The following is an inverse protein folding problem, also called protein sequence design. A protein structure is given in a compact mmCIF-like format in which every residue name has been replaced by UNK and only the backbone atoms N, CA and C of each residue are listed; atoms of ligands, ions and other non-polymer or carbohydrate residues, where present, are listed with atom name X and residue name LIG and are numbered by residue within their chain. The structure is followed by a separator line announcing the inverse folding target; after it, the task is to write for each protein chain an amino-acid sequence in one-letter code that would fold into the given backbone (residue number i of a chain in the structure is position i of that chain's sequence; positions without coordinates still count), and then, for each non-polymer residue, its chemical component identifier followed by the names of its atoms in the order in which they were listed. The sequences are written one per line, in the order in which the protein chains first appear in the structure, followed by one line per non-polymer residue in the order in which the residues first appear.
data_IF_548648117459
#
_entry.id   IF_548648117459
#
_cell.length_a   1.000
_cell.length_b   1.000
_cell.length_c   1.000
_cell.angle_alpha   90.00
_cell.angle_beta   90.00
_cell.angle_gamma   90.00
#
_symmetry.space_group_name_H-M   'P 1'
#
loop_
_entity.id
_entity.type
_entity.pdbx_description
1 polymer ?
#
# COMPACT_ATOMS: atom_id res chain seq x y z
N UNK A 1 -39.52 -19.72 17.03
CA UNK A 1 -38.73 -18.94 17.35
C UNK A 1 -37.44 -19.13 17.12
N UNK A 2 -36.58 -20.48 17.32
CA UNK A 2 -34.79 -21.01 16.51
C UNK A 2 -34.56 -20.14 15.18
N UNK A 3 -35.62 -19.98 14.48
CA UNK A 3 -35.24 -19.52 12.87
C UNK A 3 -34.73 -18.00 12.60
N UNK A 4 -35.92 -17.13 13.98
CA UNK A 4 -34.99 -15.63 13.73
C UNK A 4 -33.93 -15.15 14.38
N UNK A 5 -33.45 -15.98 15.71
CA UNK A 5 -32.71 -16.07 16.67
C UNK A 5 -31.13 -16.61 15.53
N UNK A 6 -30.89 -16.97 14.68
CA UNK A 6 -30.08 -17.67 13.82
C UNK A 6 -29.96 -16.47 12.91
N UNK A 7 -31.42 -16.31 12.44
CA UNK A 7 -31.15 -14.82 11.13
C UNK A 7 -30.70 -13.50 11.99
N UNK A 8 -30.51 -13.25 13.28
CA UNK A 8 -30.12 -12.19 13.77
C UNK A 8 -29.00 -12.38 14.16
N UNK A 9 -28.36 -13.86 14.50
CA UNK A 9 -27.03 -14.34 15.27
C UNK A 9 -26.29 -13.99 13.47
N UNK A 10 -26.40 -14.69 12.17
CA UNK A 10 -25.90 -14.43 10.79
C UNK A 10 -26.18 -12.83 10.87
N UNK A 11 -26.72 -12.21 11.31
CA UNK A 11 -27.11 -10.66 10.65
C UNK A 11 -25.80 -9.73 11.57
N UNK A 12 -25.54 -10.03 12.99
CA UNK A 12 -24.28 -9.51 13.65
C UNK A 12 -22.98 -9.84 13.28
N UNK A 13 -22.76 -11.48 12.76
CA UNK A 13 -21.51 -11.32 12.32
C UNK A 13 -21.10 -10.37 10.94
N UNK A 14 -21.99 -10.06 10.57
CA UNK A 14 -21.90 -9.58 9.48
C UNK A 14 -21.40 -8.22 9.47
N UNK A 15 -21.73 -7.73 10.52
CA UNK A 15 -21.68 -6.25 11.68
C UNK A 15 -20.07 -6.08 11.84
N UNK A 16 -19.44 -7.54 12.26
CA UNK A 16 -17.70 -6.93 12.06
C UNK A 16 -17.20 -6.09 11.46
N UNK A 17 -16.48 -4.75 11.77
CA UNK A 17 -15.77 -4.24 11.20
C UNK A 17 -14.41 -5.39 10.69
N UNK A 18 -14.39 -5.56 9.31
CA UNK A 18 -13.39 -5.84 8.56
C UNK A 18 -11.74 -4.96 8.96
N UNK A 19 -11.48 -5.85 9.46
CA UNK A 19 -9.74 -5.06 10.40
C UNK A 19 -8.75 -6.26 10.09
N UNK A 20 -7.60 -5.93 9.88
CA UNK A 20 -6.35 -6.57 9.25
C UNK A 20 -5.90 -7.51 10.16
N UNK A 21 -6.85 -7.12 11.94
CA UNK A 21 -6.32 -8.15 12.93
C UNK A 21 -7.38 -9.24 12.78
N UNK A 22 -8.99 -8.57 12.06
CA UNK A 22 -10.04 -9.79 11.69
C UNK A 22 -9.36 -10.73 10.42
N UNK A 23 -8.76 -9.96 9.60
CA UNK A 23 -7.91 -11.11 8.69
C UNK A 23 -7.12 -11.84 9.07
N UNK A 24 -6.15 -11.25 10.62
CA UNK A 24 -5.20 -12.18 10.20
C UNK A 24 -6.28 -13.30 11.33
N UNK A 25 -6.94 -13.50 12.23
CA UNK A 25 -7.33 -14.72 13.26
C UNK A 25 -8.37 -15.18 12.72
N UNK A 26 -9.18 -14.61 11.79
CA UNK A 26 -10.10 -15.34 11.14
C UNK A 26 -10.65 -16.01 9.59
N UNK A 27 -9.80 -14.73 9.16
CA UNK A 27 -9.16 -14.73 7.63
C UNK A 27 -8.66 -16.70 7.64
N UNK A 28 -9.33 -16.81 5.67
CA UNK A 28 -8.38 -18.39 5.36
C UNK A 28 -7.13 -18.07 4.88
N UNK A 29 -6.96 -19.06 4.60
CA UNK A 29 -5.44 -19.26 4.15
C UNK A 29 -5.17 -18.12 3.08
N UNK A 30 -5.61 -18.14 1.85
CA UNK A 30 -5.57 -17.13 0.90
C UNK A 30 -5.65 -15.81 1.45
N UNK A 31 -6.82 -15.14 2.19
CA UNK A 31 -6.78 -13.84 2.64
C UNK A 31 -5.54 -13.89 3.71
N UNK A 32 -5.07 -15.00 4.31
CA UNK A 32 -3.96 -14.50 5.05
C UNK A 32 -2.26 -14.31 4.28
N UNK A 33 -2.55 -14.75 3.60
CA UNK A 33 -1.54 -14.73 2.61
C UNK A 33 -1.51 -13.61 1.51
N UNK A 34 -2.77 -13.08 1.22
CA UNK A 34 -2.81 -11.47 0.85
C UNK A 34 -2.50 -10.46 1.59
N UNK A 35 -1.55 -10.85 2.87
CA UNK A 35 -1.12 -9.75 3.72
C UNK A 35 0.09 -9.67 3.34
N UNK A 36 0.42 -10.74 2.69
CA UNK A 36 2.25 -10.85 2.09
C UNK A 36 2.05 -10.56 0.30
N UNK A 37 1.18 -11.11 -0.49
CA UNK A 37 1.20 -10.47 -1.40
C UNK A 37 -0.56 -9.71 -1.62
N UNK A 38 -0.23 -8.57 -2.25
CA UNK A 38 -1.30 -7.36 -2.09
C UNK A 38 -2.94 -8.19 -3.29
N UNK A 39 -3.63 -8.15 -3.04
CA UNK A 39 -4.72 -8.46 -3.79
C UNK A 39 -4.66 -9.74 -4.05
N UNK A 40 -4.38 -10.74 -3.64
CA UNK A 40 -4.42 -12.35 -3.69
C UNK A 40 -5.52 -12.93 -3.77
N UNK A 41 -5.96 -12.35 -2.45
CA UNK A 41 -7.39 -12.76 -1.89
C UNK A 41 -8.61 -11.93 -2.82
N UNK A 42 -8.59 -11.01 -3.31
CA UNK A 42 -9.41 -10.37 -4.52
C UNK A 42 -9.48 -11.08 -5.78
N UNK A 43 -8.63 -11.44 -5.66
CA UNK A 43 -7.70 -12.53 -7.59
C UNK A 43 -8.93 -13.78 -6.90
N UNK A 44 -8.59 -14.22 -6.14
CA UNK A 44 -8.75 -15.87 -5.68
C UNK A 44 -10.87 -15.42 -5.59
N UNK A 45 -11.29 -14.32 -5.41
CA UNK A 45 -12.55 -13.85 -5.06
C UNK A 45 -13.19 -13.47 -6.36
N UNK A 46 -12.25 -14.03 -7.34
CA UNK A 46 -12.94 -13.08 -8.43
C UNK A 46 -12.92 -11.53 -8.89
N UNK A 47 -12.72 -11.05 -7.75
CA UNK A 47 -12.11 -9.28 -7.79
C UNK A 47 -10.92 -8.90 -8.91
N UNK A 48 -10.77 -9.70 -10.20
CA UNK A 48 -9.53 -9.44 -10.86
C UNK A 48 -8.49 -8.27 -10.98
N UNK A 49 -9.30 -7.44 -11.41
CA UNK A 49 -8.93 -6.11 -11.78
C UNK A 49 -8.53 -5.07 -10.84
N UNK A 50 -9.14 -5.60 -9.39
CA UNK A 50 -9.25 -5.05 -8.23
C UNK A 50 -7.73 -5.47 -7.34
N UNK A 51 -7.50 -6.89 -7.84
CA UNK A 51 -6.55 -7.70 -6.89
C UNK A 51 -5.35 -7.51 -7.73
N UNK A 52 -5.34 -7.15 -9.68
CA UNK A 52 -4.42 -6.89 -10.04
C UNK A 52 -3.74 -5.61 -9.70
N UNK A 53 -4.56 -4.28 -9.73
CA UNK A 53 -3.99 -3.08 -8.99
C UNK A 53 -3.34 -3.11 -7.95
N UNK A 54 -3.81 -3.57 -7.04
CA UNK A 54 -3.16 -3.63 -5.62
C UNK A 54 -1.54 -4.39 -5.72
N UNK A 55 -1.61 -6.00 -6.74
CA UNK A 55 -0.15 -6.38 -6.92
C UNK A 55 0.84 -5.47 -8.26
N UNK A 56 0.09 -4.71 -8.40
CA UNK A 56 0.75 -3.98 -9.33
C UNK A 56 1.52 -2.55 -8.37
N UNK A 57 0.77 -1.97 -7.15
CA UNK A 57 1.16 -0.93 -6.62
C UNK A 57 2.28 -1.71 -5.34
N UNK A 58 2.36 -2.67 -5.07
CA UNK A 58 3.13 -3.43 -4.43
C UNK A 58 4.81 -3.99 -5.31
N UNK A 59 4.23 -4.22 -6.75
CA UNK A 59 5.61 -4.25 -7.51
C UNK A 59 6.31 -2.80 -7.50
N UNK A 60 5.26 -2.03 -7.95
CA UNK A 60 5.85 -0.66 -8.32
C UNK A 60 6.44 -0.45 -6.72
N UNK A 61 6.12 -0.11 -5.66
CA UNK A 61 6.83 0.06 -4.24
C UNK A 61 8.19 -1.02 -3.80
N UNK A 62 7.79 -1.97 -4.13
CA UNK A 62 9.48 -3.27 -4.12
C UNK A 62 10.57 -2.76 -5.20
N UNK A 63 9.81 -2.16 -6.46
CA UNK A 63 11.16 -2.08 -7.50
C UNK A 63 12.09 -0.43 -6.74
N UNK A 64 10.39 0.28 -6.35
CA UNK A 64 11.17 1.44 -6.01
C UNK A 64 12.03 1.18 -4.86
N UNK A 65 11.95 0.74 -3.48
CA UNK A 65 12.80 0.01 -2.52
C UNK A 65 13.66 -0.31 -2.76
N UNK A 66 13.99 -1.32 -3.85
CA UNK A 66 14.99 -2.28 -4.10
C UNK A 66 16.00 -0.91 -4.65
N UNK A 67 15.68 -0.07 -5.42
CA UNK A 67 16.70 0.70 -6.50
C UNK A 67 16.74 2.08 -6.34
N UNK A 68 16.00 2.50 -4.84
CA UNK A 68 16.49 4.01 -4.37
C UNK A 68 15.79 3.93 -2.53
N UNK A 69 15.27 3.09 -2.62
CA UNK A 69 14.43 3.63 -0.94
C UNK A 69 15.30 3.02 -0.44
N UNK A 70 16.00 1.98 0.01
CA UNK A 70 16.25 1.35 1.06
C UNK A 70 17.90 2.13 1.09
N UNK A 71 18.61 2.91 0.08
CA UNK A 71 19.58 3.58 0.20
C UNK A 71 19.55 5.04 0.70
N UNK A 72 18.03 5.69 0.40
CA UNK A 72 17.88 6.80 0.62
C UNK A 72 17.56 7.04 2.07
N UNK A 73 16.71 5.77 2.65
CA UNK A 73 16.88 5.92 3.93
C UNK A 73 17.70 5.11 4.90
N UNK A 74 18.56 4.37 4.45
CA UNK A 74 19.73 4.21 4.89
C UNK A 74 20.80 5.38 5.00
N UNK A 75 20.87 5.77 4.87
CA UNK A 75 21.74 7.29 4.67
C UNK A 75 21.10 8.93 5.37
N UNK A 76 19.45 8.56 5.43
CA UNK A 76 19.21 9.55 6.59
C UNK A 76 20.60 9.83 7.68
N UNK A 77 20.51 8.60 8.48
CA UNK A 77 21.19 9.08 10.14
C UNK A 77 22.25 9.91 9.95
N UNK A 78 22.76 9.54 9.10
CA UNK A 78 24.46 10.23 8.63
C UNK A 78 23.92 11.62 7.61
N UNK A 79 23.37 12.00 6.91
CA UNK A 79 23.26 12.63 6.29
C UNK A 79 24.35 12.59 5.11
N UNK A 80 25.04 11.69 4.81
CA UNK A 80 26.26 11.44 3.85
C UNK A 80 26.91 11.13 4.92
N UNK A 81 28.45 10.10 4.04
CA UNK A 81 29.63 9.82 4.60
C UNK A 81 30.61 10.48 3.41
N UNK A 82 30.45 11.14 2.75
CA UNK A 82 31.73 11.33 1.57
C UNK A 82 31.55 13.12 1.39
N UNK A 83 32.93 13.58 1.86
CA UNK A 83 33.05 15.16 1.85
C UNK A 83 33.67 15.00 -0.08
N UNK A 84 33.55 16.32 -0.27
CA UNK A 84 33.41 16.55 -1.75
C UNK A 84 35.35 16.49 -1.88
N UNK A 85 35.60 15.37 -2.48
CA UNK A 85 37.28 15.04 -2.55
C UNK A 85 37.96 15.45 -4.07
N UNK A 86 39.21 15.70 -4.20
CA UNK A 86 39.74 15.79 -5.29
C UNK A 86 40.43 14.62 -5.69
N UNK A 87 40.03 13.73 -6.33
CA UNK A 87 40.94 12.58 -6.93
C UNK A 87 42.19 12.79 -8.52
N UNK A 88 42.95 12.27 -8.83
CA UNK A 88 43.41 11.96 -9.58
C UNK A 88 43.15 11.25 -10.79
N UNK A 89 42.47 11.93 -11.95
CA UNK A 89 42.28 10.78 -13.22
C UNK A 89 43.21 10.80 -14.02
N UNK A 90 44.20 9.07 -13.79
CA UNK A 90 45.22 9.09 -14.20
C UNK A 90 45.12 9.01 -15.83
N UNK A 91 43.74 8.53 -16.79
CA UNK A 91 42.80 8.78 -18.09
C UNK A 91 43.32 9.80 -18.69
N UNK A 92 42.83 10.59 -18.05
CA UNK A 92 42.72 12.31 -18.77
C UNK A 92 44.04 13.76 -17.64
N UNK A 93 44.75 13.06 -17.25
CA UNK A 93 46.01 13.53 -16.45
C UNK A 93 45.96 14.82 -15.61
N UNK A 94 44.81 14.91 -14.95
CA UNK A 94 43.96 15.65 -14.35
C UNK A 94 43.22 15.32 -13.27
N UNK A 95 43.46 16.60 -12.10
CA UNK A 95 42.57 16.27 -11.05
C UNK A 95 41.10 16.57 -10.94
N UNK A 96 40.21 16.01 -10.97
CA UNK A 96 38.61 15.98 -10.88
C UNK A 96 37.88 15.53 -9.29
N UNK A 97 37.01 16.62 -9.74
CA UNK A 97 36.51 16.57 -8.26
C UNK A 97 35.26 15.22 -8.02
N UNK A 98 35.56 14.34 -7.31
CA UNK A 98 34.65 13.39 -7.14
C UNK A 98 33.50 14.32 -6.13
N UNK A 99 31.70 14.40 -6.63
CA UNK A 99 30.91 15.03 -5.37
C UNK A 99 30.95 14.04 -4.77
N UNK A 100 30.45 14.49 -3.69
CA UNK A 100 30.38 14.80 -2.29
C UNK A 100 29.13 13.95 -1.77
N UNK A 101 28.66 13.30 -0.71
CA UNK A 101 26.99 13.31 -0.48
C UNK A 101 26.71 14.28 -0.39
N UNK A 102 25.29 15.10 -1.21
CA UNK A 102 24.81 16.05 -1.03
C UNK A 102 23.52 15.85 0.23
N UNK A 103 23.99 16.52 1.59
CA UNK A 103 23.27 16.28 2.25
C UNK A 103 21.51 16.46 2.13
N UNK A 104 21.35 17.71 1.50
CA UNK A 104 19.85 18.25 0.69
C UNK A 104 19.15 17.07 0.30
N UNK A 105 19.71 16.75 -0.87
CA UNK A 105 19.07 15.82 -1.35
C UNK A 105 18.76 14.13 -0.90
N UNK A 106 19.96 13.62 -0.09
CA UNK A 106 19.77 12.90 0.57
C UNK A 106 18.41 13.11 2.16
N UNK A 107 18.53 13.94 2.66
CA UNK A 107 17.63 14.51 3.45
C UNK A 107 15.90 14.64 2.94
N UNK A 108 16.07 15.00 1.43
CA UNK A 108 14.69 15.27 0.84
C UNK A 108 14.30 13.76 -0.14
N UNK A 109 14.94 12.77 -0.30
CA UNK A 109 14.37 11.64 -0.89
C UNK A 109 14.62 10.59 0.40
N UNK A 110 15.06 10.66 1.43
CA UNK A 110 14.78 9.88 2.94
C UNK A 110 13.74 10.66 3.08
N UNK A 111 13.03 11.48 3.24
CA UNK A 111 11.99 11.78 3.65
C UNK A 111 11.10 11.72 3.05
N UNK A 112 10.90 11.84 1.34
CA UNK A 112 10.24 11.27 0.66
C UNK A 112 9.81 9.78 0.39
N UNK A 113 11.00 9.49 0.82
CA UNK A 113 10.72 7.17 1.06
C UNK A 113 10.33 7.11 2.38
N UNK A 114 10.45 7.92 3.37
CA UNK A 114 9.23 7.45 4.22
C UNK A 114 8.15 7.81 4.05
N UNK A 115 7.53 8.79 3.43
CA UNK A 115 6.28 9.15 3.01
C UNK A 115 5.63 8.24 1.89
N UNK A 116 6.31 8.08 1.14
CA UNK A 116 5.89 6.69 -0.07
C UNK A 116 5.38 5.87 0.69
N UNK A 117 6.31 5.11 1.77
CA UNK A 117 6.25 3.86 2.77
C UNK A 117 4.94 4.09 3.45
N UNK A 118 4.99 5.22 3.82
CA UNK A 118 3.89 5.45 4.97
C UNK A 118 2.53 5.57 4.05
N UNK A 119 2.29 5.96 3.01
CA UNK A 119 1.55 5.97 2.08
C UNK A 119 1.12 4.51 1.62
N UNK A 120 2.17 3.86 1.14
CA UNK A 120 2.21 2.32 0.95
C UNK A 120 1.40 1.72 2.36
N UNK A 121 1.85 1.53 3.30
CA UNK A 121 1.05 1.25 4.49
C UNK A 121 -0.55 1.19 4.76
N UNK A 122 -0.83 2.21 4.40
CA UNK A 122 -2.23 2.55 4.24
C UNK A 122 -2.93 1.51 3.10
N UNK A 123 -2.33 1.65 1.75
CA UNK A 123 -2.90 1.29 0.72
C UNK A 123 -3.04 -0.35 1.42
N UNK A 124 -1.51 -1.11 1.69
CA UNK A 124 -1.41 -2.23 1.95
C UNK A 124 -2.90 -2.55 3.08
N UNK A 125 -2.80 -1.82 4.40
CA UNK A 125 -4.24 -2.09 5.45
C UNK A 125 -5.61 -2.23 4.33
N UNK A 126 -5.31 -1.23 3.44
CA UNK A 126 -7.37 -1.19 2.43
C UNK A 126 -7.25 -2.50 1.58
N UNK A 127 -6.29 -3.10 0.79
CA UNK A 127 -5.90 -4.09 0.37
C UNK A 127 -6.15 -5.79 1.29
N UNK A 128 -5.65 -5.28 2.39
CA UNK A 128 -5.94 -6.77 3.13
C UNK A 128 -7.41 -6.67 3.95
N UNK A 129 -7.94 -5.62 4.18
CA UNK A 129 -9.32 -5.85 4.25
C UNK A 129 -10.46 -5.47 3.05
N UNK A 130 -9.83 -5.38 2.37
CA UNK A 130 -10.68 -5.15 1.02
C UNK A 130 -10.73 -7.44 0.58
N UNK A 131 -9.80 -7.81 1.11
CA UNK A 131 -9.26 -9.13 0.69
C UNK A 131 -10.46 -10.19 1.58
N UNK A 132 -10.57 -9.68 2.84
CA UNK A 132 -11.21 -10.07 3.65
C UNK A 132 -12.69 -10.27 3.55
N UNK A 133 -13.01 -8.63 3.63
CA UNK A 133 -14.38 -8.47 3.10
C UNK A 133 -14.89 -9.17 1.97
N UNK A 134 -13.91 -9.30 1.26
CA UNK A 134 -14.37 -10.58 -0.35
C UNK A 134 -14.48 -11.55 -0.08
N UNK A 135 -14.07 -12.30 0.71
CA UNK A 135 -13.93 -13.78 1.62
C UNK A 135 -15.23 -13.68 2.51
N UNK A 136 -15.64 -13.16 3.30
CA UNK A 136 -16.63 -12.93 4.20
C UNK A 136 -17.68 -12.68 3.05
N UNK A 137 -17.74 -11.77 2.08
CA UNK A 137 -19.38 -11.87 1.07
C UNK A 137 -19.33 -12.91 0.54
N UNK A 138 -18.33 -13.48 0.13
CA UNK A 138 -18.23 -15.25 -0.63
C UNK A 138 -19.11 -16.19 -0.15
N UNK A 139 -18.73 -16.34 1.26
CA UNK A 139 -19.01 -17.30 2.31
C UNK A 139 -20.19 -16.92 2.59
N UNK A 140 -21.27 -15.78 2.36
CA UNK A 140 -22.38 -15.08 2.39
C UNK A 140 -23.09 -15.78 1.50
N UNK A 141 -23.06 -16.30 0.29
CA UNK A 141 -23.50 -15.82 -1.14
C UNK A 141 -24.19 -14.29 -1.59
N UNK A 142 -23.39 -13.16 -0.92
CA UNK A 142 -23.34 -11.77 -1.44
C UNK A 142 -23.24 -11.68 -2.62
N UNK A 143 -23.13 -10.85 -3.67
CA UNK A 143 -22.54 -10.01 -4.70
C UNK A 143 -21.37 -9.24 -4.16
N UNK A 144 -20.52 -9.77 -4.65
CA UNK A 144 -18.88 -8.97 -4.79
C UNK A 144 -18.78 -7.85 -5.29
N UNK A 145 -18.93 -6.49 -5.22
CA UNK A 145 -18.80 -5.46 -6.08
C UNK A 145 -17.28 -5.51 -6.61
N UNK A 146 -17.72 -5.22 -8.01
CA UNK A 146 -16.86 -5.00 -9.14
C UNK A 146 -15.95 -3.92 -9.01
N UNK A 147 -14.85 -3.77 -9.34
CA UNK A 147 -13.69 -2.08 -9.40
C UNK A 147 -14.41 -0.84 -9.97
N UNK A 148 -15.31 -1.58 -10.75
CA UNK A 148 -16.11 -0.22 -11.52
C UNK A 148 -17.42 0.20 -10.35
N UNK A 149 -17.88 -0.49 -9.54
CA UNK A 149 -18.92 -0.06 -8.47
C UNK A 149 -17.87 0.49 -7.59
N UNK A 150 -17.20 0.08 -7.03
CA UNK A 150 -16.46 0.65 -5.99
C UNK A 150 -16.01 1.71 -6.27
N UNK A 151 -15.49 2.01 -7.43
CA UNK A 151 -14.73 3.41 -7.91
C UNK A 151 -15.90 4.45 -7.95
N UNK A 152 -17.13 3.69 -8.80
CA UNK A 152 -18.14 4.74 -8.37
C UNK A 152 -18.48 5.42 -7.14
N UNK A 153 -18.56 4.18 -6.46
CA UNK A 153 -18.66 4.45 -5.05
C UNK A 153 -18.08 5.43 -4.17
N UNK A 154 -17.03 5.60 -4.83
CA UNK A 154 -15.95 6.18 -3.78
C UNK A 154 -15.88 7.59 -4.38
N UNK A 155 -16.49 7.94 -5.67
CA UNK A 155 -16.40 9.39 -6.10
C UNK A 155 -17.95 9.84 -5.44
N UNK A 156 -19.00 9.10 -5.75
CA UNK A 156 -20.06 9.42 -5.04
C UNK A 156 -20.14 9.62 -3.96
N UNK A 157 -19.68 9.34 -2.96
CA UNK A 157 -19.15 9.50 -1.35
C UNK A 157 -18.25 10.34 -0.88
N UNK A 158 -17.36 10.48 -1.86
CA UNK A 158 -15.93 11.41 -1.49
C UNK A 158 -15.98 12.46 -2.23
N UNK A 159 -16.16 12.78 -3.39
CA UNK A 159 -16.64 13.90 -4.46
C UNK A 159 -17.09 15.55 -3.31
N UNK A 160 -17.68 15.58 -2.85
CA UNK A 160 -18.01 16.52 -2.11
C UNK A 160 -16.68 17.16 -1.03
N UNK A 161 -16.34 16.17 0.06
CA UNK A 161 -14.77 16.14 0.01
C UNK A 161 -13.84 16.51 -0.80
N UNK A 162 -13.47 16.05 -2.20
CA UNK A 162 -12.50 16.08 -2.78
C UNK A 162 -12.75 17.74 -3.18
N UNK A 163 -14.27 18.31 -3.63
CA UNK A 163 -14.10 19.62 -3.94
C UNK A 163 -13.95 20.45 -2.41
N UNK A 164 -13.74 20.27 -1.52
CA UNK A 164 -13.84 21.12 -0.44
C UNK A 164 -12.60 21.20 -0.18
N UNK A 165 -11.43 19.97 -0.84
CA UNK A 165 -10.44 20.61 -0.64
C UNK A 165 -9.37 21.17 -2.16
N UNK A 166 -10.21 21.32 -2.51
CA UNK A 166 -9.19 22.16 -3.54
C UNK A 166 -9.19 23.22 -3.91
N UNK A 167 -9.62 24.27 -2.64
CA UNK A 167 -9.64 25.57 -2.33
C UNK A 167 -8.45 25.58 -1.68
N UNK A 168 -7.54 24.46 -0.90
CA UNK A 168 -6.83 24.58 0.14
C UNK A 168 -5.88 24.43 -0.24
N UNK A 169 -5.70 23.54 -1.22
CA UNK A 169 -4.22 23.85 -2.73
C UNK A 169 -4.01 25.02 -3.10
#
# INVERSE_FOLDING_TARGET
MKKAATKKKKAKEFQTPYTVTGALVKGNAITKLSMLIMGLGNIAHKQIVKGLMFLAIEVAYLYYMISYGFYAVSMLPSLGWREREKVWNDAKSIYEYQAGDNSQLILLYGVATLYITFIFIIVWREAVKSSYKSELLAKAGKHLNTFKEDFKSLFDQNLHKLLLALPLM
#
